data_IF_504529779175
#
_entry.id   IF_504529779175
#
_cell.length_a   1.000
_cell.length_b   1.000
_cell.length_c   1.000
_cell.angle_alpha   90.00
_cell.angle_beta   90.00
_cell.angle_gamma   90.00
#
_symmetry.space_group_name_H-M   'P 1'
#
loop_
_entity.id
_entity.type
_entity.pdbx_description
1 polymer ?
#
# COMPACT_ATOMS: atom_id res chain seq x y z
N UNK A 1 -11.26 -26.19 1.92
CA UNK A 1 -11.35 -25.25 3.02
C UNK A 1 -10.85 -24.96 4.13
N UNK A 2 -10.75 -23.17 4.05
CA UNK A 2 -9.95 -22.80 4.82
C UNK A 2 -10.37 -23.42 6.48
N UNK A 3 -9.84 -23.84 7.36
CA UNK A 3 -10.07 -24.17 8.80
C UNK A 3 -11.06 -25.42 8.71
N UNK A 4 -11.79 -26.14 7.56
CA UNK A 4 -12.89 -26.67 7.75
C UNK A 4 -14.11 -26.30 7.45
N UNK A 5 -14.29 -24.97 7.85
CA UNK A 5 -15.93 -23.91 8.03
C UNK A 5 -16.14 -23.54 6.88
N UNK A 6 -15.70 -23.28 5.94
CA UNK A 6 -15.86 -22.13 4.99
C UNK A 6 -15.42 -23.16 2.94
N UNK A 7 -16.12 -23.57 2.77
CA UNK A 7 -16.42 -23.86 1.38
C UNK A 7 -16.12 -22.85 0.53
N UNK A 8 -15.12 -23.01 -0.34
CA UNK A 8 -14.61 -21.55 -1.11
C UNK A 8 -15.80 -22.08 -2.72
N UNK A 9 -17.20 -20.96 -2.36
CA UNK A 9 -18.38 -20.86 -3.68
C UNK A 9 -17.61 -20.77 -4.85
N UNK A 10 -18.05 -21.40 -5.52
CA UNK A 10 -17.67 -21.23 -7.26
C UNK A 10 -18.30 -19.89 -8.10
N UNK A 11 -18.61 -19.21 -7.21
CA UNK A 11 -19.24 -17.62 -7.31
C UNK A 11 -18.04 -16.62 -7.04
N UNK A 12 -17.00 -16.92 -6.18
CA UNK A 12 -16.12 -16.27 -5.84
C UNK A 12 -16.58 -15.14 -4.41
N UNK A 13 -17.90 -15.09 -4.19
CA UNK A 13 -18.40 -14.40 -3.16
C UNK A 13 -17.51 -14.54 -1.46
N UNK A 14 -17.21 -15.48 -1.31
CA UNK A 14 -17.10 -15.85 0.13
C UNK A 14 -15.29 -15.54 0.31
N UNK A 15 -14.75 -15.90 -1.05
CA UNK A 15 -13.01 -15.69 -1.30
C UNK A 15 -13.14 -13.90 -0.89
N UNK A 16 -14.26 -13.62 -1.87
CA UNK A 16 -13.99 -11.80 -1.80
C UNK A 16 -14.03 -11.23 -0.30
N UNK A 17 -15.37 -11.69 0.47
CA UNK A 17 -16.03 -11.49 1.41
C UNK A 17 -15.03 -11.54 2.83
N UNK A 18 -14.27 -12.35 2.28
CA UNK A 18 -13.18 -13.45 3.06
C UNK A 18 -11.99 -11.94 3.27
N UNK A 19 -11.28 -11.68 1.82
CA UNK A 19 -10.37 -11.21 1.36
C UNK A 19 -10.40 -9.78 2.20
N UNK A 20 -11.54 -8.64 1.93
CA UNK A 20 -12.08 -7.86 2.41
C UNK A 20 -12.08 -7.58 3.68
N UNK A 21 -12.81 -8.78 5.19
CA UNK A 21 -12.66 -8.85 6.37
C UNK A 21 -10.77 -8.98 6.73
N UNK A 22 -10.09 -9.80 6.03
CA UNK A 22 -9.04 -9.74 6.53
C UNK A 22 -8.11 -8.04 6.06
N UNK A 23 -8.48 -7.36 5.48
CA UNK A 23 -8.34 -5.94 4.91
C UNK A 23 -8.67 -5.05 5.77
N UNK A 24 -9.94 -5.57 5.71
CA UNK A 24 -10.27 -4.35 7.36
C UNK A 24 -9.40 -4.81 8.26
N UNK A 25 -9.30 -5.87 8.66
CA UNK A 25 -8.78 -6.19 10.61
C UNK A 25 -6.68 -5.94 10.60
N UNK A 26 -6.45 -6.11 9.06
CA UNK A 26 -5.53 -5.42 9.12
C UNK A 26 -4.72 -4.17 9.19
N UNK A 27 -5.69 -3.45 7.99
CA UNK A 27 -5.51 -1.82 7.98
C UNK A 27 -6.19 -0.92 9.35
N UNK A 28 -6.63 -1.80 10.33
CA UNK A 28 -7.33 -1.16 11.28
C UNK A 28 -6.28 -1.36 12.13
N UNK A 29 -5.33 -2.26 12.08
CA UNK A 29 -4.39 -2.83 12.94
C UNK A 29 -3.02 -2.09 12.57
N UNK A 30 -2.59 -1.76 11.62
CA UNK A 30 -1.99 -0.91 10.79
C UNK A 30 -2.04 0.94 11.23
N UNK A 31 -2.97 1.03 10.55
CA UNK A 31 -3.85 2.43 12.34
C UNK A 31 -3.34 2.80 13.04
N UNK A 32 -3.62 1.48 14.35
CA UNK A 32 -3.25 1.27 15.53
C UNK A 32 -1.85 1.51 15.87
N UNK A 33 -1.01 0.98 15.31
CA UNK A 33 0.55 0.74 15.26
C UNK A 33 0.89 2.34 14.72
N UNK A 34 0.38 2.97 13.79
CA UNK A 34 1.13 3.83 13.05
C UNK A 34 0.78 5.52 13.99
N UNK A 35 -0.82 5.31 15.09
CA UNK A 35 -0.94 6.20 16.08
C UNK A 35 -0.51 6.07 17.22
N UNK A 36 0.50 4.69 17.54
CA UNK A 36 0.98 3.95 18.55
C UNK A 36 2.23 5.09 19.09
N UNK A 37 2.60 5.09 20.09
CA UNK A 37 4.42 5.47 20.68
C UNK A 37 5.03 5.13 19.68
N UNK A 38 4.74 3.83 19.22
CA UNK A 38 5.94 3.07 18.10
C UNK A 38 6.11 3.72 17.03
N UNK A 39 5.06 4.15 16.58
CA UNK A 39 4.64 5.20 14.92
C UNK A 39 5.02 6.27 15.20
N UNK A 40 4.75 6.73 16.40
CA UNK A 40 5.54 8.41 16.75
C UNK A 40 7.19 8.32 16.29
N UNK A 41 7.82 7.20 17.10
CA UNK A 41 8.99 7.22 17.32
C UNK A 41 9.40 7.06 15.89
N UNK A 42 9.07 6.28 14.67
CA UNK A 42 9.17 6.36 13.92
C UNK A 42 9.00 7.43 12.81
N UNK A 43 7.95 8.21 12.82
CA UNK A 43 8.59 9.36 12.51
C UNK A 43 9.09 10.34 12.94
N UNK A 44 9.36 10.61 14.02
CA UNK A 44 10.92 10.84 14.34
C UNK A 44 12.19 10.96 14.00
N UNK A 45 12.42 9.31 13.45
CA UNK A 45 13.61 8.93 13.03
C UNK A 45 13.35 9.34 11.80
N UNK A 46 12.36 9.34 10.96
CA UNK A 46 12.54 9.60 9.56
C UNK A 46 13.04 11.25 9.40
N UNK A 47 12.30 12.04 10.29
CA UNK A 47 12.86 13.50 10.32
C UNK A 47 14.26 13.59 10.64
N UNK A 48 15.05 13.14 11.65
CA UNK A 48 16.28 13.25 11.64
C UNK A 48 16.64 12.21 12.84
N UNK A 49 17.30 11.20 11.98
CA UNK A 49 17.94 10.06 12.51
C UNK A 49 19.01 10.23 13.61
N UNK A 50 19.97 11.40 13.85
CA UNK A 50 21.07 11.29 14.88
C UNK A 50 20.65 11.85 16.11
N UNK A 51 19.42 12.92 16.08
CA UNK A 51 18.62 13.37 16.80
C UNK A 51 18.14 11.98 17.88
N UNK A 52 17.38 10.69 17.34
CA UNK A 52 16.71 10.34 17.66
C UNK A 52 17.29 9.62 18.96
N UNK A 53 18.59 9.09 18.73
CA UNK A 53 19.90 8.20 19.75
C UNK A 53 19.65 8.82 21.32
N UNK A 54 19.97 10.48 21.07
CA UNK A 54 19.83 11.31 22.15
C UNK A 54 18.97 11.61 22.76
N UNK A 55 17.64 11.27 21.77
CA UNK A 55 16.07 11.42 23.17
C UNK A 55 15.83 9.80 24.06
N UNK A 56 16.63 9.00 23.74
CA UNK A 56 16.78 7.76 24.27
C UNK A 56 16.21 6.72 23.38
N UNK A 57 15.86 7.06 22.33
CA UNK A 57 14.98 6.41 21.44
C UNK A 57 15.99 5.09 20.72
N UNK A 58 16.24 3.69 21.07
CA UNK A 58 16.67 2.96 20.16
C UNK A 58 16.46 2.60 18.91
N UNK A 59 17.34 3.17 17.92
CA UNK A 59 16.51 3.54 16.32
C UNK A 59 16.58 2.19 15.27
N UNK A 60 17.88 1.21 15.84
CA UNK A 60 17.97 0.09 15.20
C UNK A 60 16.97 -0.71 15.98
N UNK A 61 16.54 -1.10 16.63
CA UNK A 61 15.19 -1.87 17.78
C UNK A 61 14.20 -1.42 16.70
N UNK A 62 13.59 -0.04 16.89
CA UNK A 62 12.27 0.44 16.00
C UNK A 62 12.45 0.10 14.46
N UNK A 63 13.96 0.46 13.81
CA UNK A 63 13.86 -0.03 12.53
C UNK A 63 13.87 -1.51 12.28
N UNK A 64 13.98 -2.24 12.69
CA UNK A 64 14.35 -3.79 13.07
C UNK A 64 12.45 -4.39 13.33
N UNK A 65 11.87 -3.94 14.40
CA UNK A 65 10.40 -3.88 14.30
C UNK A 65 9.48 -3.50 13.03
N UNK A 66 9.80 -2.23 12.81
CA UNK A 66 8.77 -2.02 11.22
C UNK A 66 9.44 -2.93 10.04
N UNK A 67 10.24 -3.63 10.09
CA UNK A 67 10.60 -4.43 8.69
C UNK A 67 9.89 -5.76 9.36
N UNK A 68 10.41 -5.64 10.70
CA UNK A 68 9.23 -7.38 10.51
C UNK A 68 8.08 -7.51 10.30
N UNK A 69 7.32 -6.31 11.23
CA UNK A 69 5.81 -5.74 10.77
C UNK A 69 5.82 -5.74 9.18
N UNK A 70 5.92 -5.29 8.69
CA UNK A 70 6.20 -5.01 6.96
C UNK A 70 6.37 -6.51 6.88
N UNK A 71 7.28 -7.49 6.97
CA UNK A 71 7.21 -9.06 6.52
C UNK A 71 6.20 -9.57 7.11
N UNK A 72 5.42 -9.60 8.18
CA UNK A 72 4.37 -9.91 8.52
C UNK A 72 3.00 -10.39 7.62
N UNK A 73 2.63 -8.62 7.26
CA UNK A 73 1.75 -8.09 6.28
C UNK A 73 1.81 -8.76 4.91
N UNK A 74 3.50 -8.66 4.27
CA UNK A 74 3.93 -9.35 3.20
C UNK A 74 3.06 -10.61 3.22
N UNK A 75 3.93 -11.52 3.88
CA UNK A 75 3.26 -13.02 4.17
C UNK A 75 1.42 -13.42 4.01
N UNK A 76 1.00 -12.79 5.06
CA UNK A 76 -0.63 -12.20 4.96
C UNK A 76 -1.06 -12.42 3.68
N UNK A 77 -0.37 -11.38 3.34
CA UNK A 77 -1.07 -10.77 1.25
C UNK A 77 -0.61 -12.15 0.62
N UNK A 78 0.39 -12.82 0.60
CA UNK A 78 0.70 -14.05 -0.29
C UNK A 78 0.08 -15.12 0.30
N UNK A 79 -0.25 -15.40 1.55
CA UNK A 79 -1.59 -16.29 1.85
C UNK A 79 -2.36 -16.23 1.64
N UNK A 80 -3.20 -14.98 0.99
CA UNK A 80 -4.47 -14.60 1.22
C UNK A 80 -4.53 -15.25 -0.35
N UNK A 81 -3.41 -14.58 -1.04
CA UNK A 81 -3.39 -14.49 -3.01
C UNK A 81 -3.00 -16.39 -3.01
N UNK A 82 -2.50 -16.85 -2.57
CA UNK A 82 -2.36 -18.32 -2.68
C UNK A 82 -3.95 -19.15 -2.32
N UNK A 83 -4.51 -18.58 -1.22
CA UNK A 83 -6.19 -19.48 -1.38
C UNK A 83 -7.01 -18.74 -2.33
N UNK A 84 -7.14 -17.80 -2.95
CA UNK A 84 -7.84 -17.23 -4.00
C UNK A 84 -7.87 -17.67 -5.15
N UNK A 85 -6.02 -17.97 -5.65
CA UNK A 85 -5.94 -18.25 -7.04
C UNK A 85 -5.69 -20.13 -6.92
N UNK A 86 -5.34 -20.35 -5.66
CA UNK A 86 -5.06 -21.61 -5.56
C UNK A 86 -4.08 -22.37 -6.39
N UNK A 87 -3.51 -21.27 -6.52
CA UNK A 87 -1.82 -21.40 -7.12
C UNK A 87 -0.99 -20.44 -6.98
N UNK A 88 0.43 -20.98 -6.97
CA UNK A 88 1.64 -20.00 -6.62
C UNK A 88 2.48 -20.38 -7.48
N UNK A 89 2.74 -19.33 -8.41
CA UNK A 89 4.16 -19.43 -9.70
C UNK A 89 5.02 -18.28 -9.07
N UNK A 90 6.23 -18.88 -9.20
CA UNK A 90 7.33 -18.57 -9.12
C UNK A 90 7.33 -16.37 -9.33
N UNK A 91 6.46 -16.60 -10.42
CA UNK A 91 6.31 -15.12 -10.82
C UNK A 91 6.15 -14.05 -10.28
N UNK A 92 5.25 -14.27 -8.77
CA UNK A 92 5.02 -13.85 -7.74
C UNK A 92 6.39 -12.79 -7.31
N UNK A 93 7.36 -13.10 -7.57
CA UNK A 93 8.69 -13.11 -6.73
C UNK A 93 9.57 -12.25 -8.16
N UNK A 94 8.55 -11.62 -8.82
CA UNK A 94 9.45 -11.33 -10.11
C UNK A 94 9.37 -9.83 -9.95
N UNK A 95 10.35 -9.35 -10.54
CA UNK A 95 11.17 -7.79 -10.72
C UNK A 95 9.62 -6.45 -11.12
N UNK A 96 8.91 -7.46 -12.05
CA UNK A 96 7.87 -6.52 -12.42
C UNK A 96 6.56 -6.77 -11.27
N UNK A 97 6.30 -7.26 -10.51
CA UNK A 97 5.78 -7.51 -9.67
C UNK A 97 6.00 -6.71 -8.22
N UNK A 98 7.37 -6.60 -8.36
CA UNK A 98 7.94 -5.84 -7.14
C UNK A 98 7.29 -4.00 -7.71
N UNK A 99 8.07 -3.73 -9.16
CA UNK A 99 7.66 -2.15 -9.84
C UNK A 99 6.47 -2.07 -9.75
N UNK A 100 5.57 -2.94 -9.76
CA UNK A 100 3.76 -2.75 -10.10
C UNK A 100 3.77 -1.85 -8.21
N UNK A 101 4.47 -2.93 -7.62
CA UNK A 101 4.04 -1.93 -5.97
C UNK A 101 4.51 -1.08 -5.75
N UNK A 102 5.45 -0.81 -5.71
CA UNK A 102 6.45 0.22 -5.92
C UNK A 102 5.60 1.64 -6.28
N UNK A 103 5.12 1.30 -7.70
CA UNK A 103 4.21 2.04 -8.61
C UNK A 103 3.20 2.50 -7.50
N UNK A 104 2.11 1.89 -7.21
CA UNK A 104 0.93 1.87 -6.39
C UNK A 104 1.58 2.37 -5.44
N UNK A 105 2.70 2.47 -4.52
CA UNK A 105 2.85 2.96 -3.18
C UNK A 105 3.58 4.70 -3.70
N UNK A 106 3.94 4.83 -4.84
CA UNK A 106 4.18 6.06 -5.14
C UNK A 106 3.00 7.32 -5.79
N UNK A 107 2.27 6.50 -6.50
CA UNK A 107 0.91 6.96 -6.79
C UNK A 107 -0.39 7.40 -5.47
N UNK A 108 0.36 6.36 -4.58
CA UNK A 108 -0.62 6.80 -3.40
C UNK A 108 -0.25 7.62 -2.25
N UNK A 109 1.51 7.66 -2.43
CA UNK A 109 1.91 8.71 -1.77
C UNK A 109 2.29 8.15 -0.55
N UNK A 110 3.59 7.94 -0.17
CA UNK A 110 4.08 6.95 0.90
C UNK A 110 4.14 7.87 2.32
N UNK A 111 3.34 9.03 2.45
CA UNK A 111 2.84 9.77 3.88
C UNK A 111 1.55 9.31 4.49
N UNK A 112 0.67 8.29 4.00
CA UNK A 112 -0.16 8.45 4.37
C UNK A 112 -0.58 6.82 4.26
N UNK A 113 -1.33 5.82 5.19
CA UNK A 113 -2.14 5.07 5.16
C UNK A 113 -2.88 4.97 4.27
N UNK A 114 -4.18 6.05 3.86
CA UNK A 114 -5.13 5.70 3.24
C UNK A 114 -4.69 5.72 1.57
N UNK A 115 -3.07 6.89 1.51
CA UNK A 115 -2.56 6.97 0.14
C UNK A 115 -2.33 5.22 -0.60
N UNK A 116 -1.74 4.73 0.19
CA UNK A 116 -2.03 3.11 -0.62
C UNK A 116 -2.92 2.52 -1.07
N UNK A 117 -4.31 2.20 -0.24
CA UNK A 117 -5.34 2.37 -0.36
C UNK A 117 -6.07 3.12 -2.06
N UNK A 118 -6.40 4.67 -2.04
CA UNK A 118 -5.72 4.92 -3.23
C UNK A 118 -5.25 4.68 -4.43
N UNK A 119 -4.19 4.56 -4.26
CA UNK A 119 -2.99 4.25 -5.24
C UNK A 119 -3.45 2.93 -5.75
N UNK A 120 -3.96 1.94 -5.04
CA UNK A 120 -4.09 0.70 -5.52
C UNK A 120 -5.43 0.72 -5.79
N UNK A 121 -6.73 1.53 -6.10
CA UNK A 121 -7.68 1.48 -6.63
C UNK A 121 -7.63 2.45 -7.91
N UNK A 122 -6.66 3.48 -7.73
CA UNK A 122 -6.55 4.36 -9.32
C UNK A 122 -5.27 3.40 -10.31
N UNK A 123 -4.48 2.78 -9.38
CA UNK A 123 -3.67 1.65 -10.21
C UNK A 123 -4.43 0.53 -11.47
N UNK A 124 -5.11 0.11 -10.48
CA UNK A 124 -6.32 -1.20 -10.67
C UNK A 124 -7.09 -0.68 -11.70
N UNK A 125 -7.71 0.21 -11.79
CA UNK A 125 -8.49 1.45 -12.43
C UNK A 125 -7.67 1.57 -14.12
N UNK A 126 -6.98 2.32 -13.62
CA UNK A 126 -5.72 2.70 -14.68
C UNK A 126 -5.33 1.48 -15.48
N UNK A 127 -4.82 -0.15 -14.97
CA UNK A 127 -4.38 -0.69 -15.40
C UNK A 127 -5.62 -1.84 -15.94
N UNK A 128 -6.64 -1.74 -15.70
CA UNK A 128 -7.88 -2.00 -16.79
C UNK A 128 -8.28 -1.28 -17.46
N UNK A 129 -8.41 -0.15 -17.68
CA UNK A 129 -8.65 0.59 -18.76
C UNK A 129 -7.73 0.68 -19.97
N UNK A 130 -5.95 0.26 -19.67
CA UNK A 130 -5.22 0.16 -20.57
C UNK A 130 -4.92 -0.48 -20.85
N UNK A 131 -5.58 -1.91 -20.10
CA UNK A 131 -5.17 -3.12 -20.86
C UNK A 131 -6.43 -3.63 -21.66
N UNK A 132 -7.37 -2.98 -21.53
CA UNK A 132 -8.27 -3.12 -22.97
C UNK A 132 -8.43 -2.33 -24.05
N UNK A 133 -7.54 -1.48 -23.92
CA UNK A 133 -7.02 -0.61 -25.59
C UNK A 133 -6.09 -1.38 -25.92
N UNK A 134 -5.02 -1.59 -24.87
CA UNK A 134 -3.82 -1.76 -26.03
C UNK A 134 -3.08 -2.41 -25.21
N UNK A 135 -2.92 -3.89 -24.98
CA UNK A 135 -2.58 -5.12 -24.48
C UNK A 135 -1.02 -5.17 -24.40
N UNK A 136 -0.87 -5.03 -25.29
CA UNK A 136 1.13 -5.08 -25.87
C UNK A 136 1.12 -3.88 -25.42
N UNK A 137 1.02 -2.48 -25.42
CA UNK A 137 1.56 -1.85 -24.95
C UNK A 137 1.12 -1.04 -23.33
N UNK A 138 0.44 -1.45 -22.38
CA UNK A 138 0.16 -1.28 -21.38
C UNK A 138 0.98 -0.57 -20.02
N UNK A 139 2.16 -1.42 -20.06
CA UNK A 139 3.32 -1.43 -19.55
C UNK A 139 3.99 -0.24 -19.96
N UNK A 140 4.12 0.32 -21.27
CA UNK A 140 4.33 1.66 -21.63
C UNK A 140 4.07 2.99 -20.96
N UNK A 141 2.48 3.11 -21.25
CA UNK A 141 1.71 3.79 -20.73
C UNK A 141 1.26 4.09 -18.98
N UNK A 142 1.67 2.65 -18.78
CA UNK A 142 2.01 3.19 -17.43
C UNK A 142 2.87 3.16 -16.64
N UNK A 143 4.14 3.73 -17.61
CA UNK A 143 5.40 4.41 -17.47
C UNK A 143 5.07 5.61 -17.47
N UNK A 144 4.35 6.00 -18.51
CA UNK A 144 4.34 7.68 -18.46
C UNK A 144 3.14 7.89 -17.50
N UNK A 145 2.38 7.65 -17.32
CA UNK A 145 1.46 7.88 -15.98
C UNK A 145 1.90 7.90 -14.71
N UNK A 146 3.37 7.27 -14.70
CA UNK A 146 3.95 7.11 -13.16
C UNK A 146 4.96 8.47 -13.47
N UNK A 147 5.96 8.98 -14.44
CA UNK A 147 6.60 10.01 -14.95
C UNK A 147 5.77 10.96 -14.51
N UNK A 148 4.08 11.06 -15.31
CA UNK A 148 3.41 12.53 -14.82
C UNK A 148 3.24 12.44 -13.84
N UNK A 149 2.83 11.23 -12.49
CA UNK A 149 2.07 11.87 -11.20
C UNK A 149 3.30 11.80 -10.37
N UNK A 150 4.91 11.42 -10.97
CA UNK A 150 6.11 11.70 -10.28
C UNK A 150 6.72 13.16 -10.28
N UNK A 151 6.18 13.59 -11.18
CA UNK A 151 6.45 14.99 -11.68
C UNK A 151 5.70 16.15 -10.82
N UNK A 152 3.96 15.79 -11.19
CA UNK A 152 2.99 16.41 -11.13
C UNK A 152 2.82 16.48 -9.39
N UNK A 153 2.68 15.42 -9.11
CA UNK A 153 2.22 14.65 -7.45
C UNK A 153 3.21 14.03 -6.80
N UNK A 154 4.47 15.10 -6.33
CA UNK A 154 5.57 14.44 -5.50
C UNK A 154 5.23 14.12 -4.24
N UNK A 155 4.04 14.41 -3.42
CA UNK A 155 3.67 13.62 -2.80
C UNK A 155 2.79 12.77 -2.44
N UNK A 156 2.57 12.49 -3.94
CA UNK A 156 1.06 11.67 -4.19
C UNK A 156 -0.05 12.22 -4.35
N UNK A 157 -1.12 11.40 -4.60
CA UNK A 157 -2.73 11.82 -4.96
C UNK A 157 -3.26 12.59 -3.68
N UNK A 158 -2.63 11.68 -2.60
CA UNK A 158 -2.97 12.04 -1.31
C UNK A 158 -2.61 13.71 -1.17
N UNK A 159 -1.25 13.79 -1.13
CA UNK A 159 -0.67 15.22 -0.94
C UNK A 159 -1.10 16.19 -2.10
N UNK A 160 -1.72 15.95 -2.92
CA UNK A 160 -2.58 16.88 -3.91
C UNK A 160 -3.87 17.12 -3.14
N UNK A 161 -4.45 16.19 -2.62
CA UNK A 161 -6.04 16.31 -2.41
C UNK A 161 -5.76 17.52 -0.69
N UNK A 162 -4.62 17.06 0.18
CA UNK A 162 -4.16 17.61 1.11
C UNK A 162 -3.95 19.33 0.68
N UNK A 163 -3.27 19.42 -0.28
CA UNK A 163 -2.98 20.72 -1.00
C UNK A 163 -4.55 21.80 -1.05
N UNK A 164 -5.46 21.12 -2.28
CA UNK A 164 -5.95 21.44 -2.19
C UNK A 164 -7.24 21.63 -1.24
N UNK A 165 -7.54 21.00 -0.09
CA UNK A 165 -8.66 21.07 1.05
C UNK A 165 -7.55 22.28 1.64
N UNK A 166 -6.64 22.07 1.86
CA UNK A 166 -6.16 23.61 2.64
C UNK A 166 -6.68 24.96 1.92
N UNK A 167 -5.99 24.71 0.55
CA UNK A 167 -7.08 26.12 -0.13
C UNK A 167 -8.16 26.42 -0.13
N UNK A 168 -9.33 25.64 -0.16
CA UNK A 168 -10.54 25.52 -0.25
C UNK A 168 -10.83 26.05 1.67
N UNK A 169 -10.01 25.39 2.68
CA UNK A 169 -10.44 26.24 3.82
C UNK A 169 -9.69 27.28 4.24
N UNK A 170 -8.27 27.76 3.90
CA UNK A 170 -7.47 29.08 3.87
C UNK A 170 -8.25 30.03 3.48
N UNK A 171 -9.32 30.07 1.82
CA UNK A 171 -10.16 31.17 1.74
C UNK A 171 -11.11 31.98 1.96
N UNK A 172 -11.54 31.30 3.48
CA UNK A 172 -12.44 31.56 4.45
C UNK A 172 -11.89 32.25 5.72
N UNK A 173 -10.82 33.27 5.54
CA UNK A 173 -10.68 34.31 6.62
C UNK A 173 -10.35 35.17 6.26
#
# INVERSE_FOLDING_TARGET
PVLGLFAFDLYGKTAYIYCVAVLFVLFWLARRIVHSPFGLSLRGIRQNVFRMPALGTPVNARLMGVYTLGAVYAGIAGALLTQTTQFVSIDVLSFNRSAELLLILVLGGTGSLYGALLGTVVFMTAHHLLSGINPQYWQFWLGILLIFVVLFARDGIMGALRTLSRRIKGGRA
#
